data_IF_353310322708
#
_entry.id   IF_353310322708
#
_cell.length_a   1.000
_cell.length_b   1.000
_cell.length_c   1.000
_cell.angle_alpha   90.00
_cell.angle_beta   90.00
_cell.angle_gamma   90.00
#
_symmetry.space_group_name_H-M   'P 1'
#
loop_
_entity.id
_entity.type
_entity.pdbx_description
1 polymer ?
#
# COMPACT_ATOMS: atom_id res chain seq x y z
N UNK A 1 59.85 -3.81 -15.19
CA UNK A 1 58.78 -4.04 -15.30
C UNK A 1 58.10 -4.93 -15.25
N UNK A 2 57.67 -5.22 -13.85
CA UNK A 2 56.67 -6.01 -13.38
C UNK A 2 56.33 -5.98 -11.97
N UNK A 3 55.42 -4.95 -12.16
CA UNK A 3 54.23 -4.39 -10.88
C UNK A 3 53.20 -3.27 -11.55
N UNK A 4 53.53 -3.40 -12.79
CA UNK A 4 51.83 -3.12 -13.96
C UNK A 4 50.95 -4.07 -14.26
N UNK A 5 51.14 -4.91 -13.75
CA UNK A 5 50.15 -6.54 -13.84
C UNK A 5 48.99 -6.81 -12.95
N UNK A 6 49.30 -5.74 -11.52
CA UNK A 6 48.68 -5.97 -10.44
C UNK A 6 47.49 -5.12 -10.35
N UNK A 7 47.66 -4.34 -11.22
CA UNK A 7 46.70 -3.04 -11.01
C UNK A 7 45.32 -3.62 -11.80
N UNK A 8 45.50 -4.15 -12.99
CA UNK A 8 44.37 -4.82 -13.75
C UNK A 8 43.06 -5.63 -12.99
N UNK A 9 43.83 -6.43 -12.33
CA UNK A 9 42.62 -7.46 -11.65
C UNK A 9 41.70 -6.87 -10.97
N UNK A 10 41.73 -5.67 -9.94
CA UNK A 10 40.36 -5.15 -9.12
C UNK A 10 39.30 -4.15 -9.97
N UNK A 11 39.24 -3.96 -11.21
CA UNK A 11 38.17 -3.65 -11.68
C UNK A 11 37.03 -4.59 -12.36
N UNK A 12 36.83 -6.14 -11.86
CA UNK A 12 35.87 -6.17 -12.30
C UNK A 12 35.10 -6.78 -10.49
N UNK A 13 34.83 -5.68 -10.07
CA UNK A 13 33.81 -5.88 -8.61
C UNK A 13 32.09 -5.91 -9.74
N UNK A 14 31.88 -7.36 -9.47
CA UNK A 14 30.23 -7.15 -9.91
C UNK A 14 29.85 -6.38 -9.07
N UNK A 15 28.87 -5.39 -10.31
CA UNK A 15 28.61 -4.47 -9.70
C UNK A 15 27.02 -5.52 -9.17
N UNK A 16 25.79 -5.02 -7.96
CA UNK A 16 24.87 -5.41 -7.64
C UNK A 16 24.29 -5.16 -8.91
N UNK A 17 23.21 -6.15 -9.31
CA UNK A 17 22.66 -6.28 -10.32
C UNK A 17 21.56 -5.45 -8.76
N UNK A 18 20.77 -4.47 -9.54
CA UNK A 18 19.17 -3.83 -8.83
C UNK A 18 18.53 -4.46 -9.26
N UNK A 19 17.86 -5.61 -8.38
CA UNK A 19 16.71 -6.15 -8.52
C UNK A 19 15.55 -5.58 -8.75
N UNK A 20 15.01 -5.28 -9.69
CA UNK A 20 13.60 -4.63 -10.19
C UNK A 20 12.61 -4.92 -9.26
N UNK A 21 11.84 -4.04 -8.17
CA UNK A 21 11.31 -4.63 -7.62
C UNK A 21 10.52 -5.51 -8.37
N UNK A 22 10.06 -7.05 -7.80
CA UNK A 22 9.02 -7.54 -8.25
C UNK A 22 8.23 -6.95 -8.60
N UNK A 23 7.15 -7.25 -9.62
CA UNK A 23 5.94 -6.60 -9.71
C UNK A 23 5.56 -7.78 -8.57
N UNK A 24 4.79 -7.36 -7.74
CA UNK A 24 4.01 -8.44 -6.87
C UNK A 24 2.36 -8.30 -7.47
N UNK A 25 2.47 -9.46 -8.08
CA UNK A 25 0.99 -10.20 -8.20
C UNK A 25 0.55 -9.96 -7.02
N UNK A 26 -1.14 -10.06 -7.15
CA UNK A 26 -2.08 -10.34 -6.33
C UNK A 26 -2.87 -11.36 -6.28
N UNK A 27 -2.37 -12.52 -5.94
CA UNK A 27 -2.97 -13.89 -5.90
C UNK A 27 -3.92 -14.13 -4.32
N UNK A 28 -2.56 -13.05 -2.94
CA UNK A 28 -3.32 -13.48 -1.78
C UNK A 28 -2.66 -14.28 -1.48
N UNK A 29 -1.81 -15.23 -1.54
CA UNK A 29 -1.46 -16.94 -0.72
C UNK A 29 -0.58 -16.48 0.24
N UNK A 30 0.28 -15.51 0.38
CA UNK A 30 0.82 -15.23 1.57
C UNK A 30 0.55 -14.44 2.23
N UNK A 31 0.77 -13.71 3.48
CA UNK A 31 0.24 -12.83 4.40
C UNK A 31 0.74 -11.46 3.98
N UNK A 32 2.30 -11.39 3.67
CA UNK A 32 2.60 -10.05 2.76
C UNK A 32 2.22 -9.91 1.14
N UNK A 33 2.23 -10.35 0.63
CA UNK A 33 0.74 -10.80 -0.46
C UNK A 33 -0.32 -9.80 0.07
N UNK A 34 -0.91 -10.61 0.67
CA UNK A 34 -2.41 -10.33 1.04
C UNK A 34 -2.48 -8.32 1.89
N UNK A 35 -1.38 -8.21 2.23
CA UNK A 35 -1.12 -7.08 3.05
C UNK A 35 -0.57 -5.79 1.61
N UNK A 36 -0.05 -6.26 1.04
CA UNK A 36 0.29 -5.24 -0.58
C UNK A 36 -1.19 -5.16 -1.05
N UNK A 37 -1.66 -6.22 -1.58
CA UNK A 37 -2.79 -6.05 -2.29
C UNK A 37 -3.94 -5.48 -1.51
N UNK A 38 -3.86 -5.61 -0.11
CA UNK A 38 -5.25 -4.56 0.73
C UNK A 38 -4.55 -2.98 0.78
N UNK A 39 -2.86 -2.39 0.70
CA UNK A 39 -2.57 -1.37 0.63
C UNK A 39 -2.63 -1.13 -1.11
N UNK A 40 -2.66 -1.12 -1.65
CA UNK A 40 -2.72 -1.64 -3.30
C UNK A 40 -4.73 -1.11 -3.58
N UNK A 41 -5.69 -1.71 -2.82
CA UNK A 41 -6.92 -1.77 -3.32
C UNK A 41 -7.40 -0.58 -2.49
N UNK A 42 -6.23 -0.19 -1.03
CA UNK A 42 -6.76 1.24 -0.70
C UNK A 42 -6.12 2.53 -1.04
N UNK A 43 -4.87 2.21 -1.83
CA UNK A 43 -4.81 3.65 -2.74
C UNK A 43 -5.71 3.70 -3.41
N UNK A 44 -6.28 2.84 -4.09
CA UNK A 44 -6.80 3.14 -5.38
C UNK A 44 -8.02 3.41 -5.39
N UNK A 45 -8.66 3.44 -3.88
CA UNK A 45 -9.83 3.79 -3.54
C UNK A 45 -10.16 5.28 -3.07
N UNK A 46 -8.56 5.22 -1.92
CA UNK A 46 -8.14 6.60 -1.80
C UNK A 46 -7.98 7.63 -2.88
N UNK A 47 -7.29 7.32 -3.77
CA UNK A 47 -7.35 8.34 -5.10
C UNK A 47 -8.46 8.89 -5.91
N UNK A 48 -9.33 7.55 -5.80
CA UNK A 48 -10.81 8.43 -6.23
C UNK A 48 -11.66 9.15 -5.17
N UNK A 49 -11.16 8.72 -3.99
CA UNK A 49 -12.41 9.81 -2.72
C UNK A 49 -11.19 11.02 -3.13
N UNK A 50 -10.18 11.45 -3.37
CA UNK A 50 -9.81 12.35 -3.12
C UNK A 50 -9.36 13.43 -4.15
N UNK A 51 -10.12 12.66 -5.07
CA UNK A 51 -11.01 13.59 -7.06
C UNK A 51 -12.42 14.00 -6.10
N UNK A 52 -12.91 13.38 -5.20
CA UNK A 52 -14.61 13.95 -5.31
C UNK A 52 -14.42 15.03 -3.70
N UNK A 53 -13.48 14.96 -2.68
CA UNK A 53 -13.62 15.66 -2.04
C UNK A 53 -12.42 16.70 -1.54
N UNK A 54 -12.60 17.70 -0.87
CA UNK A 54 -11.33 18.43 -0.81
C UNK A 54 -10.19 18.17 0.08
N UNK A 55 -9.41 18.83 -0.31
CA UNK A 55 -7.82 18.19 0.76
C UNK A 55 -8.11 18.21 2.14
N UNK A 56 -9.46 18.85 3.09
CA UNK A 56 -9.37 18.89 4.60
C UNK A 56 -10.04 18.22 4.90
N UNK A 57 -11.30 17.66 4.22
CA UNK A 57 -12.18 16.78 4.13
C UNK A 57 -11.38 15.66 4.14
N UNK A 58 -10.51 15.12 3.42
CA UNK A 58 -9.97 13.57 3.08
C UNK A 58 -9.03 13.71 4.88
N UNK A 59 -8.11 14.65 5.16
CA UNK A 59 -7.80 13.94 6.53
C UNK A 59 -8.37 13.94 7.47
N UNK A 60 -9.63 14.52 7.56
CA UNK A 60 -10.37 14.52 8.72
C UNK A 60 -11.18 13.57 8.52
N UNK A 61 -11.35 12.43 6.94
CA UNK A 61 -11.68 11.55 6.86
C UNK A 61 -10.83 10.12 7.45
N UNK A 62 -9.82 10.40 6.73
CA UNK A 62 -8.49 9.89 7.29
C UNK A 62 -7.86 9.73 8.70
N UNK A 63 -8.20 10.30 9.60
CA UNK A 63 -8.36 10.37 11.40
C UNK A 63 -9.53 9.35 11.37
N UNK A 64 -10.31 10.12 11.10
CA UNK A 64 -11.71 9.18 11.36
C UNK A 64 -11.93 7.56 10.82
N UNK A 65 -11.50 7.15 9.79
CA UNK A 65 -11.41 5.71 9.45
C UNK A 65 -10.60 5.17 10.56
N UNK A 66 -9.12 5.92 10.32
CA UNK A 66 -8.51 5.32 11.14
C UNK A 66 -8.70 4.79 12.48
N UNK A 67 -9.36 5.71 13.02
CA UNK A 67 -9.38 5.11 14.07
C UNK A 67 -10.68 4.30 14.38
N UNK A 68 -11.67 4.67 14.07
CA UNK A 68 -12.76 3.38 13.87
C UNK A 68 -12.37 2.18 13.12
N UNK A 69 -11.44 1.61 12.57
CA UNK A 69 -11.40 0.57 11.94
C UNK A 69 -10.00 -0.09 12.56
N UNK A 70 -9.29 0.59 13.61
CA UNK A 70 -8.25 -0.08 14.82
C UNK A 70 -9.12 -0.12 15.54
N UNK A 71 -9.94 0.31 16.04
CA UNK A 71 -11.42 0.06 16.69
C UNK A 71 -11.92 -1.43 16.90
N UNK A 72 -12.12 -1.36 15.29
CA UNK A 72 -13.45 -2.46 14.92
C UNK A 72 -12.10 -3.67 15.10
N UNK A 73 -10.83 -4.00 14.37
CA UNK A 73 -10.10 -4.69 14.81
C UNK A 73 -8.96 -4.43 15.56
N UNK A 74 -9.05 -4.43 16.82
CA UNK A 74 -8.57 -4.22 17.45
C UNK A 74 -8.24 -6.25 18.41
N UNK A 75 -8.83 -6.34 18.53
CA UNK A 75 -9.28 -8.28 18.87
C UNK A 75 -8.06 -8.69 18.17
N UNK A 76 -7.16 -8.05 16.61
CA UNK A 76 -6.26 -8.86 16.20
C UNK A 76 -5.26 -8.36 16.05
N UNK A 77 -4.90 -6.82 16.85
CA UNK A 77 -4.33 -6.06 17.24
C UNK A 77 -2.20 -6.79 17.43
N UNK A 78 -2.73 -8.31 17.42
CA UNK A 78 -1.24 -8.98 18.18
C UNK A 78 -1.20 -9.73 16.77
N UNK A 79 -1.98 -10.01 16.46
CA UNK A 79 -1.61 -10.70 14.98
C UNK A 79 -0.99 -10.08 14.07
N UNK A 80 -0.29 -10.99 13.22
CA UNK A 80 0.38 -10.54 11.61
C UNK A 80 -0.70 -10.04 10.24
N UNK A 81 -1.81 -10.30 10.69
CA UNK A 81 -3.07 -9.80 9.87
C UNK A 81 -3.78 -8.78 10.39
N UNK A 82 -3.02 -8.29 11.40
CA UNK A 82 -3.62 -6.68 11.77
C UNK A 82 -3.50 -5.74 10.62
N UNK A 83 -2.21 -5.63 10.21
CA UNK A 83 -2.21 -4.39 9.29
C UNK A 83 -3.29 -4.35 8.06
N UNK A 84 -3.55 -5.77 7.66
CA UNK A 84 -4.11 -6.31 6.63
C UNK A 84 -6.09 -6.13 6.32
N UNK A 85 -6.41 -6.33 7.93
CA UNK A 85 -7.29 -5.40 8.38
C UNK A 85 -7.95 -4.46 8.85
N UNK A 86 -6.83 -3.18 9.19
CA UNK A 86 -7.37 -2.26 9.30
C UNK A 86 -7.26 -1.28 7.66
N UNK A 87 -6.52 -1.46 6.79
CA UNK A 87 -6.26 -1.33 5.67
C UNK A 87 -7.05 -1.64 5.00
N UNK A 88 -8.13 -2.86 4.79
CA UNK A 88 -8.52 -3.99 4.07
C UNK A 88 -9.97 -2.89 5.28
N UNK A 89 -10.46 -2.43 6.12
CA UNK A 89 -11.28 -1.45 6.14
C UNK A 89 -11.79 0.09 5.77
N UNK A 90 -10.23 0.81 5.59
CA UNK A 90 -10.36 1.92 5.46
C UNK A 90 -10.76 2.01 3.93
N UNK A 91 -10.11 1.01 3.03
CA UNK A 91 -10.55 0.25 1.49
C UNK A 91 -11.81 0.00 1.76
N UNK A 92 -12.65 -0.32 2.23
CA UNK A 92 -14.26 -0.82 2.29
C UNK A 92 -15.17 0.68 2.66
N UNK A 93 -14.62 1.18 3.65
CA UNK A 93 -15.34 2.74 3.97
C UNK A 93 -15.09 3.32 2.95
N UNK A 94 -14.04 4.02 1.95
CA UNK A 94 -13.86 4.70 0.57
C UNK A 94 -14.79 4.25 0.01
N UNK A 95 -14.74 2.77 -0.26
CA UNK A 95 -15.85 2.18 -1.71
C UNK A 95 -17.35 2.88 -0.77
N UNK A 96 -17.87 2.68 0.25
CA UNK A 96 -18.62 3.02 0.45
C UNK A 96 -19.35 4.36 0.15
N UNK A 97 -18.00 5.17 0.23
CA UNK A 97 -19.06 6.81 0.65
C UNK A 97 -18.59 7.16 -1.14
N UNK A 98 -17.84 6.36 -1.84
CA UNK A 98 -17.51 6.74 -3.25
C UNK A 98 -18.70 6.46 -3.96
N UNK A 99 -19.80 5.00 -3.78
CA UNK A 99 -21.01 4.89 -4.11
C UNK A 99 -21.83 5.73 -3.46
N UNK A 100 -21.80 6.74 -2.66
CA UNK A 100 -22.93 7.87 -2.56
C UNK A 100 -22.92 8.53 -3.22
N UNK A 101 -21.48 9.10 -3.58
CA UNK A 101 -21.48 10.14 -5.07
C UNK A 101 -21.96 9.76 -6.01
N UNK A 102 -21.79 8.24 -6.58
CA UNK A 102 -22.17 8.08 -7.65
C UNK A 102 -23.65 8.38 -7.75
N UNK A 103 -24.50 7.34 -6.68
CA UNK A 103 -26.10 7.65 -6.33
C UNK A 103 -26.12 9.14 -6.62
N UNK A 104 -25.85 9.65 -6.31
CA UNK A 104 -26.34 11.08 -5.81
C UNK A 104 -25.70 11.95 -7.00
N UNK A 105 -25.35 11.26 -8.90
CA UNK A 105 -25.21 11.60 -9.65
C UNK A 105 -25.62 11.38 -10.82
N UNK A 106 -26.89 10.56 -10.26
CA UNK A 106 -27.54 10.10 -11.34
C UNK A 106 -28.41 10.46 -10.64
N UNK A 107 -29.47 11.29 -12.41
CA UNK A 107 -30.87 12.31 -12.39
C UNK A 107 -31.61 10.80 -11.93
#
# INVERSE_FOLDING_TARGET
MRQLLIIGALALVPQPAAAQPARIQCPGATTPQMRYCAEKSWEQSDTQLRQKVGKRLMEQWHEATKALCSYAYAPYKDGTIYPQMVVGCDDRLNRALLKEFIRRASP
#
